data_IF_304175929872
#
_entry.id   IF_304175929872
#
_cell.length_a   1.000
_cell.length_b   1.000
_cell.length_c   1.000
_cell.angle_alpha   90.00
_cell.angle_beta   90.00
_cell.angle_gamma   90.00
#
_symmetry.space_group_name_H-M   'P 1'
#
loop_
_entity.id
_entity.type
_entity.pdbx_description
1 polymer ?
#
# COMPACT_ATOMS: atom_id res chain seq x y z
N UNK A 1 1.63 7.08 3.32
CA UNK A 1 1.51 5.64 3.41
C UNK A 1 1.32 4.70 2.58
N UNK A 2 0.92 4.93 1.51
CA UNK A 2 1.40 4.33 0.51
C UNK A 2 2.96 4.22 -0.43
N UNK A 3 3.25 5.55 -0.30
CA UNK A 3 4.70 5.58 -0.63
C UNK A 3 5.81 4.19 -0.57
N UNK A 4 5.91 3.72 0.45
CA UNK A 4 6.44 2.09 -0.05
C UNK A 4 5.79 1.12 -0.63
N UNK A 5 4.30 0.72 -0.36
CA UNK A 5 3.44 0.16 -1.96
C UNK A 5 4.38 0.65 -3.19
N UNK A 6 4.42 1.77 -3.46
CA UNK A 6 4.51 2.36 -4.84
C UNK A 6 6.33 2.56 -4.71
N UNK A 7 7.42 2.21 -4.06
CA UNK A 7 8.44 2.23 -4.46
C UNK A 7 8.32 0.68 -4.79
N UNK A 8 7.92 -0.22 -3.82
CA UNK A 8 7.97 -1.57 -3.91
C UNK A 8 7.55 -2.38 -5.83
N UNK A 9 6.35 -1.90 -6.23
CA UNK A 9 6.04 -1.95 -7.69
C UNK A 9 7.27 -1.13 -8.40
N UNK A 10 7.45 -0.42 -8.51
CA UNK A 10 8.52 0.32 -9.46
C UNK A 10 9.42 -0.42 -9.25
N UNK A 11 10.26 -1.03 -8.03
CA UNK A 11 11.24 -1.78 -7.93
C UNK A 11 10.70 -3.60 -8.88
N UNK A 12 9.55 -3.68 -8.47
CA UNK A 12 9.24 -5.32 -9.38
C UNK A 12 9.24 -5.05 -10.30
N UNK A 13 8.65 -3.67 -11.20
CA UNK A 13 8.72 -3.19 -12.56
C UNK A 13 9.94 -3.22 -13.21
N UNK A 14 11.21 -2.33 -12.45
CA UNK A 14 12.17 -2.13 -13.13
C UNK A 14 13.07 -3.59 -13.27
N UNK A 15 13.17 -4.90 -12.27
CA UNK A 15 13.45 -6.29 -12.12
C UNK A 15 12.88 -6.70 -13.50
N UNK A 16 11.46 -6.73 -13.40
CA UNK A 16 10.98 -7.39 -14.54
C UNK A 16 10.96 -6.77 -16.31
N UNK A 17 11.85 -5.02 -16.05
CA UNK A 17 12.40 -4.37 -17.28
C UNK A 17 13.30 -5.30 -18.01
N UNK A 18 13.36 -5.11 -19.91
CA UNK A 18 14.66 -4.88 -20.44
C UNK A 18 16.24 -3.89 -19.75
N UNK A 19 15.72 -3.19 -18.66
CA UNK A 19 16.83 -2.20 -17.97
C UNK A 19 17.38 -2.81 -17.15
N UNK A 20 16.84 -3.76 -16.61
CA UNK A 20 17.58 -4.77 -15.52
C UNK A 20 19.13 -4.88 -15.73
N UNK A 21 19.89 -5.14 -14.56
CA UNK A 21 20.73 -5.73 -14.94
C UNK A 21 21.53 -6.69 -14.30
N UNK A 22 20.31 -7.42 -13.68
CA UNK A 22 20.91 -8.83 -12.78
C UNK A 22 21.16 -8.37 -11.67
N UNK A 23 20.78 -7.40 -10.79
CA UNK A 23 21.45 -6.55 -9.58
C UNK A 23 19.94 -6.83 -8.11
N UNK A 24 19.76 -6.87 -7.29
CA UNK A 24 18.79 -6.67 -6.56
C UNK A 24 18.72 -5.38 -6.35
N UNK A 25 16.77 -4.69 -6.32
CA UNK A 25 16.46 -3.52 -6.06
C UNK A 25 16.29 -3.59 -4.71
N UNK A 26 16.31 -2.81 -3.88
CA UNK A 26 16.35 -2.67 -2.43
C UNK A 26 15.12 -1.36 -2.59
N UNK A 27 14.37 -1.55 -1.74
CA UNK A 27 13.10 -0.71 -1.09
C UNK A 27 12.89 -0.28 0.39
N UNK A 28 13.04 0.83 0.74
CA UNK A 28 12.72 1.34 2.06
C UNK A 28 11.63 2.02 2.18
N UNK A 29 10.90 1.80 3.24
CA UNK A 29 9.95 2.19 3.72
C UNK A 29 9.74 2.46 4.83
N UNK A 30 9.70 4.13 5.31
CA UNK A 30 9.97 4.94 7.00
C UNK A 30 9.74 5.86 6.71
N UNK A 31 8.70 5.94 7.95
CA UNK A 31 8.31 6.98 8.20
C UNK A 31 8.59 7.19 9.88
N UNK A 32 8.01 8.67 10.31
CA UNK A 32 7.74 9.36 11.78
C UNK A 32 5.99 9.74 12.02
N UNK A 33 5.44 9.05 12.71
CA UNK A 33 4.10 9.30 12.39
C UNK A 33 3.97 10.12 14.02
N UNK A 34 3.58 11.77 13.72
CA UNK A 34 3.67 12.47 14.68
C UNK A 34 2.24 13.24 14.21
N UNK A 35 1.76 13.83 15.96
CA UNK A 35 0.33 14.47 15.96
C UNK A 35 0.48 15.32 16.84
N UNK A 36 -0.12 16.09 16.66
CA UNK A 36 -0.59 17.94 17.91
C UNK A 36 -1.31 17.09 19.12
N UNK A 37 -1.47 18.06 19.70
CA UNK A 37 -1.84 17.49 20.92
C UNK A 37 -3.64 17.10 20.86
N UNK A 38 -4.14 15.84 21.20
CA UNK A 38 -5.67 15.75 20.51
C UNK A 38 -5.71 13.98 20.76
N UNK A 39 -7.01 13.61 20.19
CA UNK A 39 -7.10 12.56 20.24
C UNK A 39 -6.67 11.38 18.78
N UNK A 40 -5.73 11.97 17.85
CA UNK A 40 -4.85 11.05 17.26
C UNK A 40 -3.24 11.18 17.89
N UNK A 41 -2.72 12.15 18.90
CA UNK A 41 -1.82 12.06 19.21
C UNK A 41 -1.38 10.06 20.11
N UNK A 42 -1.91 9.24 20.71
CA UNK A 42 -1.40 7.99 20.78
C UNK A 42 -1.71 7.18 19.67
N UNK A 43 -1.86 7.76 18.45
CA UNK A 43 -1.98 6.95 17.13
C UNK A 43 -0.90 7.21 16.26
N UNK A 44 0.19 7.18 16.91
CA UNK A 44 1.67 8.45 16.36
C UNK A 44 3.04 6.71 16.55
N UNK A 45 3.36 6.26 15.77
CA UNK A 45 4.82 5.53 15.57
C UNK A 45 5.85 6.25 15.10
N UNK A 46 7.01 5.08 15.00
CA UNK A 46 7.97 5.35 13.80
C UNK A 46 8.54 3.95 13.21
N UNK A 47 8.93 3.67 12.21
CA UNK A 47 9.78 2.36 11.93
C UNK A 47 10.22 2.52 10.40
N UNK A 48 10.79 1.73 10.37
CA UNK A 48 11.70 1.35 8.86
C UNK A 48 11.91 0.04 8.66
N UNK A 49 11.38 -0.66 7.56
CA UNK A 49 11.58 -1.79 6.87
C UNK A 49 12.19 -1.26 5.43
N UNK A 50 13.28 -2.52 5.28
CA UNK A 50 14.00 -2.63 4.58
C UNK A 50 13.45 -3.77 3.35
N UNK A 51 13.03 -4.02 1.96
CA UNK A 51 12.69 -5.01 1.15
C UNK A 51 13.29 -5.30 0.25
N UNK A 52 14.26 -6.54 -0.16
CA UNK A 52 15.06 -6.97 -0.78
C UNK A 52 14.34 -7.32 -2.17
N UNK A 53 14.25 -6.97 -3.49
CA UNK A 53 13.85 -7.95 -4.41
C UNK A 53 14.76 -8.52 -5.69
N UNK A 54 14.61 -9.49 -6.32
CA UNK A 54 15.13 -10.17 -6.91
C UNK A 54 14.27 -11.46 -7.42
N UNK A 55 14.92 -12.17 -8.56
CA UNK A 55 14.04 -13.18 -9.14
C UNK A 55 14.46 -14.66 -8.25
N UNK A 56 13.15 -15.62 -8.25
CA UNK A 56 13.45 -17.04 -7.35
C UNK A 56 13.35 -16.55 -5.34
N UNK A 57 12.35 -15.30 -5.48
CA UNK A 57 12.12 -15.25 -4.12
C UNK A 57 11.60 -16.29 -3.77
N UNK A 58 11.53 -16.33 -2.18
CA UNK A 58 10.41 -17.40 -1.31
C UNK A 58 8.69 -16.21 -1.14
N UNK A 59 9.05 -15.09 -1.02
CA UNK A 59 7.67 -14.51 -1.35
C UNK A 59 7.25 -14.24 -2.80
N UNK A 60 6.56 -14.25 -3.80
CA UNK A 60 6.64 -14.15 -4.89
C UNK A 60 5.05 -13.02 -5.11
N UNK A 61 4.79 -12.04 -5.89
CA UNK A 61 4.13 -11.36 -6.35
C UNK A 61 2.89 -12.20 -7.33
N UNK A 62 1.88 -12.35 -7.12
CA UNK A 62 0.91 -12.58 -8.43
C UNK A 62 0.75 -11.91 -9.40
N UNK A 63 1.15 -11.90 -10.70
CA UNK A 63 1.24 -11.16 -11.58
C UNK A 63 -0.18 -10.83 -11.95
N UNK A 64 -0.97 -9.66 -12.42
CA UNK A 64 -1.83 -9.34 -13.42
C UNK A 64 -2.71 -9.37 -12.62
N UNK A 65 -3.07 -9.51 -11.26
CA UNK A 65 -4.44 -9.84 -10.57
C UNK A 65 -4.47 -8.53 -9.40
N UNK A 66 -2.83 -7.52 -9.39
CA UNK A 66 -3.01 -6.41 -8.29
C UNK A 66 -4.10 -5.39 -8.84
N UNK A 67 -4.85 -4.78 -7.53
CA UNK A 67 -5.77 -3.52 -7.95
C UNK A 67 -5.17 -2.54 -7.42
N UNK A 68 -5.89 -1.31 -7.69
CA UNK A 68 -5.39 -0.17 -7.49
C UNK A 68 -6.27 0.96 -7.44
N UNK A 69 -7.31 1.48 -6.42
CA UNK A 69 -7.72 2.63 -6.49
C UNK A 69 -7.10 4.06 -5.90
N UNK A 70 -7.65 5.23 -6.39
CA UNK A 70 -6.91 6.49 -6.30
C UNK A 70 -7.72 7.51 -6.79
N UNK A 71 -7.85 8.60 -5.66
CA UNK A 71 -9.62 9.17 -5.47
C UNK A 71 -8.57 10.71 -5.02
N UNK A 72 -9.15 12.01 -5.61
CA UNK A 72 -8.92 12.94 -4.80
C UNK A 72 -9.43 13.06 -3.91
N UNK A 73 -8.80 13.44 -2.29
CA UNK A 73 -9.77 13.59 -1.01
C UNK A 73 -8.89 14.64 -0.40
N UNK A 74 -9.36 15.25 0.90
CA UNK A 74 -8.88 16.08 2.02
C UNK A 74 -8.98 14.98 2.86
N UNK A 75 -9.28 13.72 3.27
CA UNK A 75 -9.34 13.26 4.26
C UNK A 75 -8.17 13.10 5.69
N UNK A 76 -7.03 13.08 5.34
CA UNK A 76 -5.72 13.59 5.92
C UNK A 76 -4.50 14.05 5.13
N UNK A 77 -4.05 15.08 4.99
CA UNK A 77 -3.02 16.24 4.33
C UNK A 77 -2.01 16.65 5.47
N UNK A 78 -1.03 17.20 4.60
CA UNK A 78 0.00 17.77 5.24
C UNK A 78 0.25 19.34 4.59
N UNK A 79 -0.75 19.88 4.48
CA UNK A 79 -0.85 21.70 3.62
C UNK A 79 0.22 22.65 4.48
N UNK A 80 0.42 22.65 5.91
CA UNK A 80 1.40 23.49 6.91
C UNK A 80 2.65 22.70 6.53
N UNK A 81 3.89 23.91 5.83
CA UNK A 81 4.70 23.64 5.50
C UNK A 81 5.50 23.85 6.57
N UNK A 82 5.18 24.60 7.35
CA UNK A 82 5.63 24.82 9.07
C UNK A 82 5.89 23.82 10.12
N UNK A 83 5.21 22.80 9.90
CA UNK A 83 4.35 22.10 11.08
C UNK A 83 4.53 20.73 10.89
N UNK A 84 4.85 19.55 11.26
CA UNK A 84 5.03 18.44 11.02
C UNK A 84 3.28 17.33 11.34
N UNK A 85 2.81 18.23 12.12
CA UNK A 85 1.38 18.00 12.24
C UNK A 85 0.53 17.83 10.83
N UNK A 86 -0.67 16.80 10.67
CA UNK A 86 -1.55 17.33 9.56
C UNK A 86 -2.83 17.93 9.83
N UNK A 87 -3.56 18.17 8.63
CA UNK A 87 -4.99 18.36 8.98
C UNK A 87 -5.33 17.08 8.96
N UNK A 88 -6.60 16.60 9.90
CA UNK A 88 -7.06 15.70 9.53
C UNK A 88 -8.45 15.53 9.81
N UNK A 89 -9.56 15.12 9.07
CA UNK A 89 -10.86 14.90 8.90
C UNK A 89 -10.92 12.92 9.22
N UNK A 90 -10.99 12.91 10.45
CA UNK A 90 -11.12 11.34 10.88
C UNK A 90 -12.41 10.29 10.54
N UNK A 91 -13.42 11.16 10.44
CA UNK A 91 -14.64 10.53 9.96
C UNK A 91 -14.88 10.27 8.14
N UNK A 92 -13.76 11.66 7.61
CA UNK A 92 -13.66 11.36 6.16
C UNK A 92 -12.63 10.29 5.76
N UNK A 93 -11.59 10.24 6.79
CA UNK A 93 -10.73 9.24 6.60
C UNK A 93 -11.32 7.42 6.66
N UNK A 94 -12.01 7.46 7.37
CA UNK A 94 -12.85 6.13 8.17
C UNK A 94 -13.72 5.86 6.60
N UNK A 95 -14.12 6.78 6.33
CA UNK A 95 -15.01 6.50 4.79
C UNK A 95 -14.01 6.21 3.76
N UNK A 96 -13.01 7.18 3.29
CA UNK A 96 -12.06 6.72 2.05
C UNK A 96 -11.41 5.37 2.28
N UNK A 97 -11.20 5.61 3.40
CA UNK A 97 -10.13 4.32 3.59
C UNK A 97 -11.51 2.77 3.26
N UNK A 98 -12.73 2.38 3.86
CA UNK A 98 -13.34 1.54 3.62
C UNK A 98 -13.71 1.30 2.51
N UNK A 99 -13.99 2.70 1.32
CA UNK A 99 -14.43 2.92 -0.16
C UNK A 99 -13.15 2.17 -0.92
N UNK A 100 -11.90 2.84 -0.08
CA UNK A 100 -11.04 1.84 -1.02
C UNK A 100 -10.61 0.56 -0.89
N UNK A 101 -10.54 0.39 0.22
CA UNK A 101 -10.86 -1.44 0.20
C UNK A 101 -11.56 -2.10 -0.63
N UNK A 102 -13.13 -1.36 -0.34
CA UNK A 102 -13.94 -2.22 -1.14
C UNK A 102 -13.82 -2.33 -2.68
N UNK A 103 -13.14 -0.94 -3.19
CA UNK A 103 -12.96 -1.04 -5.07
C UNK A 103 -11.68 -1.51 -5.18
N UNK A 104 -10.60 -1.65 -4.09
CA UNK A 104 -9.59 -2.47 -4.48
C UNK A 104 -9.64 -3.98 -4.64
N UNK A 105 -10.81 -4.52 -3.47
CA UNK A 105 -11.21 -6.05 -3.61
C UNK A 105 -12.01 -6.13 -4.68
N UNK A 106 -13.03 -5.46 -5.35
CA UNK A 106 -13.87 -6.08 -6.47
C UNK A 106 -13.28 -6.23 -7.68
N UNK A 107 -11.94 -4.86 -7.88
CA UNK A 107 -11.01 -5.14 -8.94
C UNK A 107 -10.16 -6.44 -8.89
N UNK A 108 -9.51 -6.85 -7.65
CA UNK A 108 -8.88 -7.84 -7.27
C UNK A 108 -9.38 -9.15 -7.75
N UNK A 109 -10.99 -8.91 -6.93
CA UNK A 109 -11.58 -10.45 -7.45
C UNK A 109 -12.00 -10.47 -8.73
N UNK A 110 -12.18 -9.49 -9.71
CA UNK A 110 -12.32 -9.16 -11.23
C UNK A 110 -10.96 -9.79 -11.96
N UNK A 111 -10.12 -9.44 -11.46
CA UNK A 111 -8.61 -9.93 -12.31
C UNK A 111 -8.05 -11.58 -12.34
N UNK A 112 -8.69 -12.15 -11.20
CA UNK A 112 -8.89 -13.02 -10.13
C UNK A 112 -9.60 -13.91 -10.91
N UNK A 113 -10.69 -14.02 -11.13
CA UNK A 113 -11.40 -14.25 -11.98
C UNK A 113 -11.61 -14.33 -13.49
N UNK A 114 -11.09 -13.56 -14.02
CA UNK A 114 -10.93 -13.42 -15.66
C UNK A 114 -8.94 -14.53 -15.71
N UNK A 115 -8.19 -14.49 -14.79
CA UNK A 115 -6.94 -15.16 -14.88
C UNK A 115 -7.35 -16.92 -14.47
N UNK A 116 -7.86 -17.17 -13.65
CA UNK A 116 -8.24 -18.77 -13.60
C UNK A 116 -9.62 -19.20 -12.77
N UNK A 117 -10.52 -17.96 -13.59
CA UNK A 117 -11.70 -18.46 -13.35
C UNK A 117 -12.53 -18.96 -11.97
N UNK A 118 -11.22 -18.37 -10.82
CA UNK A 118 -11.66 -19.06 -9.28
C UNK A 118 -12.69 -17.55 -9.01
N UNK A 119 -13.27 -18.26 -7.85
CA UNK A 119 -14.41 -17.36 -7.43
C UNK A 119 -13.34 -16.35 -5.81
N UNK A 120 -13.38 -15.17 -5.78
CA UNK A 120 -12.28 -14.83 -4.50
C UNK A 120 -13.73 -14.59 -3.42
N UNK A 121 -13.33 -14.86 -2.13
CA UNK A 121 -14.24 -15.15 -1.11
C UNK A 121 -12.86 -14.79 0.44
N UNK A 122 -13.28 -14.91 1.28
CA UNK A 122 -11.92 -14.57 2.47
C UNK A 122 -11.50 -15.83 2.90
N UNK A 123 -12.22 -17.13 2.18
CA UNK A 123 -11.68 -18.85 2.21
C UNK A 123 -10.26 -18.49 1.31
N UNK A 124 -10.26 -17.87 0.40
CA UNK A 124 -9.21 -17.54 -0.97
C UNK A 124 -8.01 -17.54 -0.51
N UNK A 125 -7.67 -16.54 1.00
CA UNK A 125 -6.48 -16.40 1.55
C UNK A 125 -6.20 -17.06 3.04
N UNK A 126 -4.75 -17.48 2.93
CA UNK A 126 -4.42 -17.84 4.31
C UNK A 126 -4.29 -17.26 5.15
N UNK A 127 -4.07 -16.02 4.32
CA UNK A 127 -3.68 -14.36 5.55
C UNK A 127 -3.99 -13.32 4.59
N UNK A 128 -4.59 -12.32 5.53
CA UNK A 128 -4.85 -10.97 4.71
C UNK A 128 -4.18 -9.89 5.78
N UNK A 129 -3.13 -9.31 5.25
CA UNK A 129 -2.58 -8.08 5.71
C UNK A 129 -3.26 -6.53 5.24
N UNK A 130 -3.13 -5.92 6.05
CA UNK A 130 -3.34 -4.55 5.95
C UNK A 130 -2.40 -3.50 6.51
N UNK A 131 -2.51 -2.06 5.86
CA UNK A 131 -2.23 -0.85 6.70
C UNK A 131 -2.63 -0.60 7.89
N UNK A 132 -1.81 -0.70 9.54
CA UNK A 132 -2.32 -0.51 10.23
C UNK A 132 -1.78 0.51 11.26
#
# INVERSE_FOLDING_TARGET
>A
CYGGTAALFNAISWVESSAWNGRYALVVAGDIAVYAKGPARPTGGAGAVAILIGPNAPLVFDRGVRSTYVKHAYDFYKPDLTSEYPTVDGKLSIQCFLSALDNCYQVYSKNVSKKSNAVVTLDYFDAVLFHS
#
